data_IF_849708132253
#
_entry.id   IF_849708132253
#
_cell.length_a   1.000
_cell.length_b   1.000
_cell.length_c   1.000
_cell.angle_alpha   90.00
_cell.angle_beta   90.00
_cell.angle_gamma   90.00
#
_symmetry.space_group_name_H-M   'P 1'
#
loop_
_entity.id
_entity.type
_entity.pdbx_description
1 polymer ?
#
# COMPACT_ATOMS: atom_id res chain seq x y z
N UNK A 1 -18.44 -19.16 -12.77
CA UNK A 1 -19.02 -20.10 -11.72
C UNK A 1 -17.80 -20.28 -11.07
N UNK A 2 -17.88 -20.37 -9.87
CA UNK A 2 -16.92 -20.58 -8.89
C UNK A 2 -16.88 -22.27 -8.51
N UNK A 3 -16.00 -22.60 -8.69
CA UNK A 3 -15.46 -24.25 -8.88
C UNK A 3 -15.89 -24.83 -8.15
N UNK A 4 -16.43 -25.96 -7.61
CA UNK A 4 -17.16 -26.96 -6.33
C UNK A 4 -16.44 -26.94 -5.19
N UNK A 5 -15.29 -26.39 -4.69
CA UNK A 5 -14.48 -26.89 -3.60
C UNK A 5 -13.31 -25.26 -3.55
N UNK A 6 -13.92 -23.74 -3.81
CA UNK A 6 -13.35 -22.90 -3.14
C UNK A 6 -13.86 -22.57 -1.69
N UNK A 7 -12.55 -22.47 -0.92
CA UNK A 7 -12.67 -22.15 0.50
C UNK A 7 -11.74 -20.86 0.61
N UNK A 8 -12.25 -19.99 0.92
CA UNK A 8 -11.63 -18.55 1.80
C UNK A 8 -11.67 -18.42 3.32
N UNK A 9 -10.95 -18.77 4.25
CA UNK A 9 -10.69 -18.14 4.85
C UNK A 9 -9.93 -17.01 5.17
N UNK A 10 -10.40 -15.71 6.40
CA UNK A 10 -9.72 -14.58 6.25
C UNK A 10 -10.16 -14.33 7.89
N UNK A 11 -9.21 -13.77 8.85
CA UNK A 11 -9.06 -13.32 10.08
C UNK A 11 -8.22 -11.98 9.74
N UNK A 12 -9.06 -10.58 9.96
CA UNK A 12 -9.05 -9.17 9.96
C UNK A 12 -8.43 -8.88 11.51
N UNK A 13 -8.63 -9.49 12.64
CA UNK A 13 -7.74 -9.16 13.86
C UNK A 13 -6.72 -9.29 14.01
N UNK A 14 -6.52 -10.95 13.23
CA UNK A 14 -5.04 -11.51 13.05
C UNK A 14 -4.08 -11.37 12.00
N UNK A 15 -4.41 -10.75 10.82
CA UNK A 15 -4.27 -9.95 9.93
C UNK A 15 -3.80 -11.49 8.87
N UNK A 16 -4.60 -12.18 8.43
CA UNK A 16 -4.14 -13.49 8.12
C UNK A 16 -5.51 -14.02 7.06
N UNK A 17 -5.26 -14.35 5.61
CA UNK A 17 -5.87 -14.88 4.57
C UNK A 17 -5.35 -16.16 4.21
N UNK A 18 -6.60 -17.29 4.42
CA UNK A 18 -6.01 -18.66 3.78
C UNK A 18 -7.02 -19.01 2.47
N UNK A 19 -6.55 -19.07 1.52
CA UNK A 19 -7.15 -19.73 -0.02
C UNK A 19 -6.71 -21.26 -0.12
N UNK A 20 -8.15 -22.13 -0.24
CA UNK A 20 -8.05 -23.49 -0.59
C UNK A 20 -8.46 -23.58 -1.84
N UNK A 21 -8.22 -24.45 -2.65
CA UNK A 21 -8.81 -24.94 -3.78
C UNK A 21 -8.55 -26.76 -4.10
N UNK A 22 -9.63 -26.97 -3.96
CA UNK A 22 -9.67 -28.75 -4.13
C UNK A 22 -9.76 -29.49 -5.67
N UNK A 23 -9.11 -29.72 -6.08
CA UNK A 23 -9.31 -30.16 -7.35
C UNK A 23 -9.66 -31.56 -7.18
N UNK A 24 -10.18 -32.44 -7.58
CA UNK A 24 -10.09 -33.57 -7.71
C UNK A 24 -10.48 -34.36 -8.95
N UNK A 25 -9.79 -35.68 -9.48
CA UNK A 25 -10.14 -36.08 -10.48
C UNK A 25 -11.47 -37.84 -10.20
N UNK A 26 -12.19 -37.95 -9.00
CA UNK A 26 -13.01 -38.62 -8.88
C UNK A 26 -14.28 -37.85 -8.69
N UNK A 27 -14.99 -38.72 -10.06
CA UNK A 27 -16.49 -38.36 -10.37
C UNK A 27 -17.12 -38.23 -8.93
N UNK A 28 -18.20 -36.92 -9.29
CA UNK A 28 -18.67 -36.02 -10.35
C UNK A 28 -17.49 -34.78 -10.19
N UNK A 29 -16.53 -34.71 -11.74
CA UNK A 29 -15.84 -34.09 -11.89
C UNK A 29 -16.01 -31.80 -11.67
N UNK A 30 -15.32 -31.57 -10.72
CA UNK A 30 -15.75 -30.27 -10.52
C UNK A 30 -14.97 -29.25 -11.34
N UNK A 31 -13.26 -29.75 -11.75
CA UNK A 31 -12.91 -28.50 -13.14
C UNK A 31 -11.93 -29.42 -13.42
N UNK A 32 -11.08 -29.86 -14.91
CA UNK A 32 -9.85 -30.25 -15.11
C UNK A 32 -8.88 -28.86 -15.56
N UNK A 33 -7.84 -28.59 -14.98
CA UNK A 33 -7.06 -27.43 -15.62
C UNK A 33 -6.18 -28.11 -17.02
N UNK A 34 -6.87 -27.66 -18.21
CA UNK A 34 -5.64 -27.62 -19.22
C UNK A 34 -4.33 -27.29 -19.16
N UNK A 35 -3.91 -27.72 -19.86
CA UNK A 35 -2.11 -27.47 -19.74
C UNK A 35 -2.24 -25.86 -20.53
N UNK A 36 -1.43 -25.55 -19.13
CA UNK A 36 -1.62 -24.03 -19.83
C UNK A 36 -0.14 -23.08 -19.17
N UNK A 37 0.14 -22.50 -19.51
CA UNK A 37 1.61 -21.23 -19.29
C UNK A 37 0.59 -19.84 -18.45
N UNK A 38 0.90 -19.79 -17.51
CA UNK A 38 0.64 -18.22 -17.06
C UNK A 38 -0.71 -18.02 -16.08
N UNK A 39 -1.39 -19.53 -16.43
CA UNK A 39 -3.36 -19.32 -16.09
C UNK A 39 -3.22 -19.17 -14.90
N UNK A 40 -3.83 -18.37 -14.36
CA UNK A 40 -4.47 -17.79 -13.24
C UNK A 40 -5.80 -18.48 -12.80
N UNK A 41 -5.27 -19.69 -11.79
CA UNK A 41 -6.03 -20.60 -11.31
C UNK A 41 -6.61 -20.19 -9.55
N UNK A 42 -6.05 -19.16 -8.98
CA UNK A 42 -6.50 -18.67 -7.78
C UNK A 42 -6.38 -17.10 -7.54
N UNK A 43 -7.44 -16.12 -7.32
CA UNK A 43 -7.37 -15.03 -7.00
C UNK A 43 -7.78 -14.81 -5.84
N UNK A 44 -6.83 -14.31 -5.17
CA UNK A 44 -6.86 -13.65 -3.29
C UNK A 44 -6.99 -12.26 -3.33
N UNK A 45 -8.15 -11.80 -2.40
CA UNK A 45 -8.56 -10.21 -2.69
C UNK A 45 -8.07 -9.95 -0.88
N UNK A 46 -7.49 -9.35 -0.74
CA UNK A 46 -7.54 -8.89 0.85
C UNK A 46 -7.71 -7.14 0.83
N UNK A 47 -8.18 -7.02 2.35
CA UNK A 47 -8.26 -5.39 3.31
C UNK A 47 -7.02 -4.99 3.44
N UNK A 48 -6.52 -3.84 3.06
CA UNK A 48 -5.30 -3.35 4.28
C UNK A 48 -6.20 -2.21 5.55
N UNK A 49 -5.35 -2.59 6.48
CA UNK A 49 -6.02 -1.65 7.11
C UNK A 49 -5.31 -0.28 7.36
N UNK A 50 -6.51 0.65 7.56
CA UNK A 50 -6.91 1.86 7.40
C UNK A 50 -5.21 2.58 8.19
N UNK A 51 -4.84 1.85 9.29
CA UNK A 51 -3.96 2.03 10.11
C UNK A 51 -2.73 1.81 9.52
N UNK A 52 -2.76 0.79 8.87
CA UNK A 52 -1.62 0.18 7.83
C UNK A 52 0.11 1.14 7.34
N UNK A 53 1.20 1.06 8.23
CA UNK A 53 2.06 1.77 7.83
C UNK A 53 2.19 1.63 6.20
N UNK A 54 2.23 2.54 5.37
CA UNK A 54 3.05 2.31 3.97
C UNK A 54 4.68 1.25 4.15
N UNK A 55 5.15 0.67 3.24
CA UNK A 55 6.19 0.12 3.25
C UNK A 55 6.39 -1.51 4.29
N UNK A 56 5.09 -1.45 5.32
CA UNK A 56 4.58 -2.34 5.82
C UNK A 56 5.09 -3.80 4.98
N UNK A 57 6.18 -4.92 5.10
CA UNK A 57 6.10 -5.79 4.70
C UNK A 57 5.31 -6.66 5.17
N UNK A 58 4.17 -7.69 4.68
CA UNK A 58 3.67 -8.85 4.94
C UNK A 58 4.03 -10.17 4.40
N UNK A 59 4.78 -11.11 4.86
CA UNK A 59 5.34 -12.23 3.96
C UNK A 59 4.22 -12.85 3.47
N UNK A 60 4.21 -13.02 2.06
CA UNK A 60 3.50 -13.75 1.11
C UNK A 60 3.76 -15.39 1.20
N UNK A 61 3.34 -16.01 2.51
CA UNK A 61 3.53 -17.95 1.91
C UNK A 61 2.99 -18.69 1.70
N UNK A 62 2.97 -19.63 0.99
CA UNK A 62 2.67 -20.82 0.42
C UNK A 62 2.70 -22.24 0.82
N UNK A 63 2.21 -22.57 1.93
CA UNK A 63 2.42 -23.68 2.78
C UNK A 63 2.46 -24.84 1.71
N UNK A 64 3.43 -25.77 2.63
CA UNK A 64 3.17 -27.24 1.44
C UNK A 64 2.39 -27.54 2.05
N UNK A 65 1.71 -27.55 2.91
CA UNK A 65 0.44 -28.86 3.63
C UNK A 65 -0.37 -27.52 4.70
N UNK A 66 -1.77 -28.19 4.33
CA UNK A 66 -3.09 -27.22 5.35
C UNK A 66 -4.13 -27.85 6.10
N UNK A 67 -4.35 -27.00 6.95
CA UNK A 67 -5.41 -28.09 7.56
C UNK A 67 -5.43 -28.86 8.42
N UNK A 68 -6.22 -29.55 9.33
CA UNK A 68 -6.10 -30.65 10.19
C UNK A 68 -7.62 -31.32 10.04
N UNK A 69 -6.80 -32.83 10.00
CA UNK A 69 -5.27 -33.16 9.84
C UNK A 69 -4.61 -32.83 8.51
N UNK A 70 -2.92 -32.16 8.20
CA UNK A 70 -2.47 -31.67 7.40
C UNK A 70 -2.42 -32.71 6.12
N UNK A 71 -2.97 -31.80 5.11
CA UNK A 71 -3.27 -32.33 3.90
C UNK A 71 -2.06 -31.57 2.91
N UNK A 72 -1.02 -32.17 2.32
CA UNK A 72 -0.58 -31.70 1.24
C UNK A 72 -0.99 -31.26 -0.13
N UNK A 73 -0.16 -30.18 -0.49
CA UNK A 73 -1.00 -29.61 -1.91
C UNK A 73 0.21 -30.62 -2.92
N UNK A 74 -0.77 -31.29 -3.86
CA UNK A 74 -0.52 -32.27 -4.61
C UNK A 74 -0.99 -32.21 -5.88
N UNK A 75 -0.88 -32.19 -7.18
CA UNK A 75 -1.59 -32.66 -8.15
C UNK A 75 -1.43 -33.88 -8.91
N UNK A 76 -2.39 -34.40 -9.36
CA UNK A 76 -2.70 -36.22 -9.73
C UNK A 76 -2.93 -35.63 -11.52
N UNK A 77 -2.05 -36.53 -11.92
CA UNK A 77 -2.23 -36.56 -13.69
C UNK A 77 -3.41 -37.92 -13.83
N UNK A 78 -3.65 -37.90 -15.38
CA UNK A 78 -4.40 -38.81 -15.31
C UNK A 78 -4.14 -40.04 -15.04
N UNK A 79 -2.82 -40.50 -15.31
CA UNK A 79 -1.83 -41.73 -14.83
C UNK A 79 -1.93 -42.25 -13.37
N UNK A 80 -2.56 -41.28 -12.66
CA UNK A 80 -1.70 -41.22 -11.20
C UNK A 80 -0.64 -41.24 -10.66
N UNK A 81 0.06 -40.68 -11.55
CA UNK A 81 1.35 -39.67 -10.91
C UNK A 81 1.41 -38.94 -9.87
N UNK A 82 1.89 -38.68 -8.69
CA UNK A 82 1.40 -37.48 -8.01
C UNK A 82 3.37 -36.50 -8.42
N UNK A 83 2.55 -35.68 -8.43
CA UNK A 83 3.40 -34.12 -8.51
C UNK A 83 3.58 -33.29 -6.86
N UNK A 84 4.15 -32.62 -6.88
CA UNK A 84 4.61 -31.71 -5.89
C UNK A 84 4.64 -29.88 -6.59
N UNK A 85 4.00 -29.16 -6.48
CA UNK A 85 4.01 -27.92 -6.88
C UNK A 85 5.23 -27.16 -6.79
N UNK A 86 5.91 -26.44 -7.77
CA UNK A 86 6.67 -25.73 -7.05
C UNK A 86 5.83 -24.22 -6.70
N UNK A 87 6.84 -23.91 -5.22
CA UNK A 87 6.05 -22.70 -4.24
C UNK A 87 6.71 -21.86 -4.58
N UNK A 88 6.34 -20.36 -4.83
CA UNK A 88 7.26 -18.97 -5.19
C UNK A 88 6.40 -18.67 -3.94
N UNK A 89 7.23 -18.45 -2.94
CA UNK A 89 6.94 -17.49 -1.53
C UNK A 89 7.20 -16.11 -1.91
N UNK A 90 6.25 -15.28 -1.39
CA UNK A 90 6.60 -13.57 -1.67
C UNK A 90 6.38 -12.77 -0.52
N UNK A 91 6.30 -11.52 -0.73
CA UNK A 91 6.13 -10.09 0.30
C UNK A 91 4.96 -9.14 -0.40
N UNK A 92 3.62 -9.09 0.47
CA UNK A 92 2.81 -7.94 0.18
C UNK A 92 3.26 -7.15 0.92
N UNK A 93 3.72 -5.16 0.24
CA UNK A 93 3.87 -4.51 0.70
C UNK A 93 3.09 -3.31 0.37
N UNK A 94 2.80 -2.60 1.52
CA UNK A 94 1.16 -1.45 1.54
C UNK A 94 2.30 -0.82 1.11
N UNK A 95 1.44 -0.21 -0.39
CA UNK A 95 1.60 0.97 -0.68
C UNK A 95 1.27 2.24 -0.14
N UNK A 96 1.88 3.58 -0.15
CA UNK A 96 2.07 4.87 0.52
C UNK A 96 4.06 5.27 0.60
N UNK A 97 4.30 5.25 -0.31
CA UNK A 97 6.02 5.78 0.17
C UNK A 97 6.44 6.66 0.85
N UNK A 98 5.70 7.80 1.05
CA UNK A 98 6.47 9.22 1.28
C UNK A 98 6.05 9.40 2.53
N UNK A 99 6.71 9.44 3.44
CA UNK A 99 6.47 10.41 4.78
C UNK A 99 7.07 11.63 4.44
N UNK A 100 6.17 12.41 5.13
CA UNK A 100 6.70 14.17 3.98
C UNK A 100 5.90 14.95 5.50
N UNK A 101 6.44 15.90 5.98
CA UNK A 101 5.93 16.79 6.76
C UNK A 101 4.72 18.04 6.09
N UNK A 102 3.63 18.19 6.56
CA UNK A 102 2.73 19.09 5.49
C UNK A 102 3.33 20.24 6.08
N UNK A 103 3.80 21.10 4.68
CA UNK A 103 3.66 22.59 5.05
C UNK A 103 5.46 22.63 4.54
N UNK A 104 6.29 20.77 4.87
CA UNK A 104 7.86 21.68 4.36
C UNK A 104 7.83 21.06 2.87
N UNK A 105 7.31 22.39 2.15
CA UNK A 105 7.56 22.36 0.97
C UNK A 105 9.13 22.01 -0.17
N UNK A 106 9.87 22.89 0.55
CA UNK A 106 11.34 22.59 0.48
C UNK A 106 11.76 21.32 0.99
N UNK A 107 11.13 20.62 1.58
CA UNK A 107 11.92 19.39 2.55
C UNK A 107 12.83 19.47 3.20
N UNK A 108 13.33 20.39 3.78
CA UNK A 108 14.17 21.10 5.15
C UNK A 108 13.96 19.92 6.41
N UNK A 109 13.12 18.86 6.25
CA UNK A 109 13.28 18.28 7.35
C UNK A 109 12.61 19.07 8.78
N UNK A 110 12.36 20.31 9.13
CA UNK A 110 12.83 21.34 10.13
C UNK A 110 10.91 21.53 10.02
N UNK A 111 10.31 22.66 11.00
CA UNK A 111 9.41 23.26 11.00
C UNK A 111 8.96 24.17 9.65
N UNK A 112 7.57 23.78 8.89
CA UNK A 112 7.59 24.87 8.14
C UNK A 112 7.44 26.28 8.42
N UNK A 113 8.13 27.44 7.84
CA UNK A 113 8.84 28.19 7.36
C UNK A 113 8.38 29.32 6.14
N UNK A 114 9.17 30.58 6.28
CA UNK A 114 8.72 31.19 4.85
C UNK A 114 9.35 30.90 3.64
N UNK A 115 10.69 29.59 3.59
CA UNK A 115 11.19 28.80 2.30
C UNK A 115 10.17 28.07 2.25
N UNK A 116 9.25 27.84 2.38
CA UNK A 116 8.32 26.70 2.37
C UNK A 116 7.29 27.49 1.33
N UNK A 117 6.61 28.55 1.69
CA UNK A 117 5.81 29.25 0.75
C UNK A 117 6.76 29.98 -0.37
N UNK A 118 7.61 30.30 -0.44
CA UNK A 118 8.60 31.10 -1.58
C UNK A 118 8.81 29.76 -2.62
N UNK A 119 9.31 28.23 -1.96
CA UNK A 119 8.96 26.89 -2.94
C UNK A 119 7.59 26.64 -3.35
N UNK A 120 6.00 26.78 -2.83
CA UNK A 120 5.18 26.87 -3.62
C UNK A 120 4.85 27.75 -4.62
N UNK A 121 5.36 28.68 -4.02
CA UNK A 121 5.46 30.30 -4.75
C UNK A 121 6.27 29.81 -6.36
N UNK A 122 7.51 29.04 -6.34
CA UNK A 122 8.47 29.23 -7.46
C UNK A 122 7.72 27.85 -8.34
N UNK A 123 6.98 27.01 -7.75
CA UNK A 123 6.22 25.89 -8.49
C UNK A 123 4.55 26.89 -9.39
N UNK A 124 4.27 27.16 -8.17
CA UNK A 124 2.95 27.67 -9.04
C UNK A 124 3.19 28.91 -10.41
N UNK A 125 3.89 29.88 -10.21
CA UNK A 125 4.75 30.84 -11.09
C UNK A 125 6.10 31.01 -11.88
N UNK A 126 6.75 29.81 -12.12
CA UNK A 126 8.22 29.61 -11.54
C UNK A 126 8.16 28.48 -12.77
N UNK A 127 7.66 27.30 -12.39
CA UNK A 127 7.33 26.19 -12.84
C UNK A 127 8.85 25.42 -12.37
N UNK A 128 8.84 25.74 -11.40
CA UNK A 128 9.86 25.26 -10.70
C UNK A 128 9.31 23.76 -10.27
N UNK A 129 10.58 22.50 -10.10
CA UNK A 129 9.49 20.95 -9.77
C UNK A 129 9.79 20.98 -8.51
N UNK A 130 8.90 20.78 -7.79
CA UNK A 130 9.13 20.27 -6.14
C UNK A 130 9.07 18.61 -6.19
N UNK A 131 9.89 18.33 -4.92
CA UNK A 131 9.94 16.92 -4.93
C UNK A 131 8.90 16.34 -3.77
N UNK A 132 8.05 17.13 -3.63
CA UNK A 132 6.85 16.76 -2.91
C UNK A 132 5.70 17.26 -2.77
N UNK A 133 4.81 17.04 -3.35
CA UNK A 133 3.34 18.36 -4.34
C UNK A 133 2.62 17.73 -2.62
N UNK A 134 2.20 16.72 -2.17
CA UNK A 134 1.65 16.83 -0.71
C UNK A 134 2.03 18.03 0.32
N UNK A 135 3.29 17.85 0.33
CA UNK A 135 3.73 19.12 1.33
C UNK A 135 3.39 20.14 1.28
N UNK A 136 3.36 20.65 -0.81
CA UNK A 136 2.80 21.52 -0.88
C UNK A 136 1.39 21.98 -1.02
N UNK A 137 0.99 20.91 -0.73
CA UNK A 137 -0.69 21.41 -0.29
C UNK A 137 -1.17 21.55 1.28
N UNK A 138 -0.61 22.20 1.41
CA UNK A 138 -0.66 22.80 2.91
C UNK A 138 -2.36 23.02 3.96
N UNK A 139 -3.03 23.11 2.79
CA UNK A 139 -4.48 23.31 3.44
C UNK A 139 -5.59 21.86 3.44
N UNK A 140 -4.77 20.84 2.48
CA UNK A 140 -5.16 19.29 2.34
C UNK A 140 -6.61 19.24 1.89
N UNK A 141 -6.68 20.06 0.36
CA UNK A 141 -8.20 19.89 -0.36
C UNK A 141 -7.41 19.48 -1.71
N UNK A 142 -6.30 18.74 -1.98
CA UNK A 142 -6.09 18.09 -3.12
C UNK A 142 -5.55 18.79 -4.12
N UNK A 143 -5.45 20.73 -4.12
CA UNK A 143 -4.76 20.93 -4.88
C UNK A 143 -3.86 22.04 -4.53
N UNK A 144 -3.17 22.29 -5.58
CA UNK A 144 -1.39 22.82 -5.52
C UNK A 144 -2.16 24.66 -5.84
N UNK A 145 -2.52 25.58 -4.84
CA UNK A 145 -2.50 26.81 -5.24
C UNK A 145 -2.33 27.89 -4.08
N UNK A 146 -2.76 29.44 -4.53
CA UNK A 146 -2.22 30.29 -3.52
C UNK A 146 -2.85 30.03 -2.45
N UNK A 147 -4.07 29.04 -2.11
CA UNK A 147 -4.96 29.05 -0.74
C UNK A 147 -3.75 28.62 0.49
N UNK A 148 -2.75 27.59 -0.53
CA UNK A 148 -2.25 26.82 0.43
C UNK A 148 -0.87 27.72 0.90
N UNK A 149 -0.54 28.46 0.19
CA UNK A 149 0.86 29.91 0.39
C UNK A 149 0.20 30.29 1.73
N UNK A 150 -1.01 31.05 1.70
CA UNK A 150 -2.00 31.64 2.41
C UNK A 150 -2.10 30.58 4.05
N UNK A 151 -2.65 29.90 3.49
CA UNK A 151 -2.75 28.51 5.03
C UNK A 151 -1.78 28.60 5.75
N UNK A 152 0.26 28.16 5.43
CA UNK A 152 1.07 28.18 5.82
C UNK A 152 1.77 29.48 6.49
N UNK A 153 1.48 30.71 5.66
CA UNK A 153 1.90 32.18 6.26
C UNK A 153 0.96 32.32 6.96
N UNK A 154 -0.74 31.99 7.25
CA UNK A 154 -1.18 32.48 8.23
C UNK A 154 -1.32 31.88 9.93
N UNK A 155 -1.03 30.03 9.53
CA UNK A 155 -0.25 29.58 11.01
C UNK A 155 1.16 30.19 11.11
N UNK A 156 1.97 30.75 10.80
CA UNK A 156 3.27 31.29 11.46
C UNK A 156 3.45 32.79 11.58
N UNK A 157 2.16 33.68 11.15
CA UNK A 157 2.54 34.69 11.63
C UNK A 157 0.81 35.24 12.35
N UNK A 158 -0.01 34.42 11.67
CA UNK A 158 -1.16 35.49 12.10
C UNK A 158 -2.25 34.40 13.06
N UNK A 159 -0.97 33.37 13.49
CA UNK A 159 -1.98 32.37 14.86
C UNK A 159 -3.36 31.70 14.01
N UNK A 160 -3.11 31.61 12.66
CA UNK A 160 -3.78 30.42 12.04
C UNK A 160 -4.34 29.08 12.53
N UNK A 161 -5.05 28.28 11.63
CA UNK A 161 -5.23 26.37 12.27
C UNK A 161 -3.54 25.92 11.89
N UNK A 162 -3.28 25.24 12.74
CA UNK A 162 -1.88 24.14 11.52
C UNK A 162 -2.53 23.49 11.08
N UNK A 163 -1.10 23.37 10.04
CA UNK A 163 -1.26 21.93 8.96
C UNK A 163 -2.30 20.69 9.00
N UNK A 164 -3.36 20.31 8.33
CA UNK A 164 -3.89 18.82 8.83
C UNK A 164 -2.63 18.06 9.07
N UNK A 165 -3.19 16.76 9.44
CA UNK A 165 -1.92 16.07 9.51
C UNK A 165 -1.21 15.53 7.93
N UNK A 166 -0.06 15.16 7.88
CA UNK A 166 1.04 14.51 8.73
C UNK A 166 1.58 16.24 9.26
N UNK A 167 1.29 16.64 10.49
CA UNK A 167 1.65 17.54 11.46
C UNK A 167 1.74 17.58 12.61
N UNK A 168 2.82 18.32 13.61
CA UNK A 168 3.90 18.48 13.53
C UNK A 168 4.79 17.68 13.19
N UNK A 169 4.80 16.21 12.82
CA UNK A 169 5.91 15.01 12.71
C UNK A 169 5.65 14.82 11.32
N UNK A 170 6.56 14.68 10.77
CA UNK A 170 6.93 13.91 9.10
C UNK A 170 6.11 12.80 9.52
N UNK A 171 5.01 12.50 8.70
CA UNK A 171 4.19 11.30 8.34
C UNK A 171 3.44 11.24 6.98
N UNK A 172 2.69 9.98 7.23
CA UNK A 172 1.64 9.34 5.67
C UNK A 172 0.49 10.56 5.77
N UNK A 173 -0.12 10.76 4.59
CA UNK A 173 -0.92 11.45 3.93
C UNK A 173 -2.12 10.58 4.81
N UNK A 174 -3.26 11.21 5.41
CA UNK A 174 -4.23 10.57 6.51
C UNK A 174 -5.56 10.93 4.98
N UNK A 175 -5.14 12.03 3.71
CA UNK A 175 -6.32 12.10 3.55
C UNK A 175 -6.10 11.74 1.79
N UNK A 176 -5.95 10.75 1.39
CA UNK A 176 -5.39 10.48 -0.05
C UNK A 176 -5.67 11.09 -1.10
N UNK A 177 -5.01 11.52 -2.15
CA UNK A 177 -5.68 11.98 -3.38
C UNK A 177 -4.57 12.25 -4.69
N UNK A 178 -4.70 13.18 -5.52
CA UNK A 178 -4.15 13.03 -6.94
C UNK A 178 -2.93 13.27 -6.41
N UNK A 179 -1.86 14.04 -5.38
CA UNK A 179 -0.83 14.46 -5.21
C UNK A 179 0.55 12.96 -4.45
N UNK A 180 1.55 13.12 -4.70
CA UNK A 180 2.27 12.90 -3.96
C UNK A 180 3.70 13.31 -4.55
N UNK A 181 4.56 12.80 -3.16
CA UNK A 181 5.88 12.97 -3.07
C UNK A 181 6.58 12.06 -4.38
N UNK A 182 7.66 12.08 -4.91
CA UNK A 182 8.47 11.65 -5.83
C UNK A 182 9.71 11.19 -5.01
N UNK A 183 10.57 11.97 -3.77
CA UNK A 183 11.19 11.53 -3.13
C UNK A 183 10.77 11.02 -1.81
N UNK A 184 11.03 10.12 -0.51
CA UNK A 184 10.45 9.90 0.51
C UNK A 184 11.78 10.50 1.23
N UNK A 185 11.14 11.98 2.28
CA UNK A 185 11.96 11.68 3.31
C UNK A 185 12.54 10.43 3.92
N UNK A 186 13.60 10.41 4.05
CA UNK A 186 14.84 9.45 4.49
C UNK A 186 14.36 10.15 6.05
N UNK A 187 14.07 8.85 6.85
CA UNK A 187 13.46 9.34 7.90
C UNK A 187 15.20 8.88 8.99
N UNK A 188 15.75 9.92 9.02
CA UNK A 188 17.62 9.70 9.64
C UNK A 188 16.49 9.83 11.68
N UNK A 189 16.11 9.05 12.03
CA UNK A 189 16.05 9.04 13.61
C UNK A 189 17.30 9.27 14.12
N UNK A 190 17.69 10.26 14.85
CA UNK A 190 18.89 10.58 15.77
C UNK A 190 18.49 9.44 17.12
N UNK A 191 19.48 8.22 17.06
CA UNK A 191 19.45 7.68 18.05
C UNK A 191 19.25 8.30 19.55
#
# INVERSE_FOLDING_TARGET
GVPAFFVAEYDNEEGWATSRVLLSDSQPLALILPPAIDEKILRTEFTVSPSALAGTISPLTIPASAGAPLVAATFLDWQGFTYLPQRLTGQLIVGGTEVFLRGDTNLSGGFPDVADAVATLGYLFLQLPLDCLDAADANDDGQIDLADVIYGLSYQFTDGPPPPPPFPLPGLDPTPDGLSCSTPLSAAFPL
#
